data_IF_007357218916
#
_entry.id   IF_007357218916
#
_cell.length_a   1.000
_cell.length_b   1.000
_cell.length_c   1.000
_cell.angle_alpha   90.00
_cell.angle_beta   90.00
_cell.angle_gamma   90.00
#
_symmetry.space_group_name_H-M   'P 1'
#
loop_
_entity.id
_entity.type
_entity.pdbx_description
1 polymer ?
#
# COMPACT_ATOMS: atom_id res chain seq x y z
N UNK A 1 64.28 -17.87 17.52
CA UNK A 1 64.34 -17.29 18.53
C UNK A 1 62.97 -16.48 18.89
N UNK A 2 61.83 -16.79 19.09
CA UNK A 2 61.36 -16.59 20.70
C UNK A 2 61.27 -15.10 21.32
N UNK A 3 59.85 -14.97 21.21
CA UNK A 3 59.75 -14.66 22.58
C UNK A 3 58.61 -13.48 22.48
N UNK A 4 57.37 -13.83 22.36
CA UNK A 4 56.86 -13.68 24.05
C UNK A 4 56.28 -12.37 24.44
N UNK A 5 55.26 -12.17 24.04
CA UNK A 5 54.00 -12.06 24.94
C UNK A 5 54.41 -11.02 26.41
N UNK A 6 52.87 -10.06 26.47
CA UNK A 6 52.91 -9.80 27.65
C UNK A 6 53.36 -8.58 28.40
N UNK A 7 53.47 -7.11 28.46
CA UNK A 7 52.65 -6.79 29.36
C UNK A 7 52.08 -5.68 29.14
N UNK A 8 50.57 -5.75 28.81
CA UNK A 8 49.97 -4.98 30.06
C UNK A 8 50.27 -3.41 30.86
N UNK A 9 49.75 -3.05 31.94
CA UNK A 9 49.70 -1.61 32.25
C UNK A 9 49.31 -0.15 31.15
N UNK A 10 48.30 -0.26 30.46
CA UNK A 10 47.10 0.94 30.75
C UNK A 10 45.92 0.65 31.37
N UNK A 11 46.43 -0.08 32.88
CA UNK A 11 45.15 -0.03 33.54
C UNK A 11 45.29 1.13 34.30
N UNK A 12 44.29 1.70 34.92
CA UNK A 12 43.80 2.86 35.79
C UNK A 12 43.83 4.41 35.44
N UNK A 13 42.35 4.88 35.00
CA UNK A 13 41.85 5.07 35.73
C UNK A 13 42.09 6.82 36.20
N UNK A 14 40.68 7.31 36.10
CA UNK A 14 40.37 8.75 36.75
C UNK A 14 40.94 9.81 36.37
N UNK A 15 40.79 10.93 35.62
CA UNK A 15 39.15 11.39 36.80
C UNK A 15 38.37 11.95 35.38
N UNK A 16 36.94 11.49 35.38
CA UNK A 16 35.83 12.49 34.95
C UNK A 16 36.18 13.89 35.10
N UNK A 17 35.17 14.48 34.55
CA UNK A 17 34.54 15.83 34.50
C UNK A 17 34.73 16.86 33.77
N UNK A 18 33.75 17.00 32.84
CA UNK A 18 32.41 17.59 32.52
C UNK A 18 32.69 18.96 32.59
N UNK A 19 33.17 19.65 30.49
CA UNK A 19 32.29 20.92 30.13
C UNK A 19 32.36 20.75 28.67
N UNK A 20 31.09 20.85 28.50
CA UNK A 20 30.74 20.83 26.80
C UNK A 20 31.09 20.22 25.88
N UNK A 21 29.94 19.42 25.59
CA UNK A 21 30.07 18.53 23.75
C UNK A 21 30.47 19.72 22.65
N UNK A 22 30.74 19.36 21.63
CA UNK A 22 30.59 19.90 20.49
C UNK A 22 29.21 20.00 20.15
N UNK A 23 27.94 20.38 20.53
CA UNK A 23 27.09 20.88 20.18
C UNK A 23 26.98 22.10 19.14
N UNK A 24 26.84 21.94 17.62
CA UNK A 24 26.04 22.29 17.00
C UNK A 24 26.39 21.99 15.26
N UNK A 25 26.63 20.42 15.62
CA UNK A 25 27.26 20.11 14.03
C UNK A 25 26.48 18.51 14.02
N UNK A 26 25.89 18.04 14.70
CA UNK A 26 24.55 16.97 14.51
C UNK A 26 23.89 17.36 13.87
N UNK A 27 23.29 17.54 12.67
CA UNK A 27 22.03 17.45 12.10
C UNK A 27 21.32 16.48 12.38
N UNK A 28 20.03 16.45 13.23
CA UNK A 28 19.20 15.45 13.81
C UNK A 28 18.66 14.99 12.53
N UNK A 29 18.72 13.79 11.90
CA UNK A 29 18.79 13.37 11.35
C UNK A 29 17.24 12.45 11.87
N UNK A 30 17.33 12.37 12.79
CA UNK A 30 15.60 11.99 13.21
C UNK A 30 14.56 13.06 13.39
N UNK A 31 15.08 14.11 12.89
CA UNK A 31 13.99 14.93 12.26
C UNK A 31 13.55 15.02 10.53
N UNK A 32 14.47 13.96 10.24
CA UNK A 32 13.99 13.68 8.41
C UNK A 32 13.19 12.62 8.64
N UNK A 33 13.47 11.25 9.38
CA UNK A 33 12.90 10.58 9.56
C UNK A 33 12.17 9.72 10.49
N UNK A 34 10.63 11.24 11.09
CA UNK A 34 10.10 10.97 11.40
C UNK A 34 8.87 10.08 10.46
N UNK A 35 9.50 9.02 10.15
CA UNK A 35 8.66 7.86 9.39
C UNK A 35 7.37 7.32 10.85
N UNK A 36 6.51 8.10 10.97
CA UNK A 36 5.12 7.83 11.39
C UNK A 36 4.45 8.91 11.32
N UNK A 37 4.11 9.88 10.05
CA UNK A 37 3.34 10.28 9.45
C UNK A 37 2.00 9.15 9.97
N UNK A 38 1.21 9.19 10.91
CA UNK A 38 0.05 8.59 11.12
C UNK A 38 -0.90 9.03 9.95
N UNK A 39 -0.68 7.75 9.35
CA UNK A 39 -1.59 7.91 7.79
C UNK A 39 -2.49 7.22 8.18
N UNK A 40 -3.65 8.03 9.01
CA UNK A 40 -5.20 7.65 8.69
C UNK A 40 -5.33 7.86 7.45
N UNK A 41 -5.44 6.33 7.23
CA UNK A 41 -5.44 5.96 5.71
C UNK A 41 -5.96 6.73 4.64
N UNK A 42 -5.37 7.67 3.92
CA UNK A 42 -5.87 8.53 3.43
C UNK A 42 -6.10 7.94 1.80
N UNK A 43 -7.14 8.04 1.58
CA UNK A 43 -7.29 7.58 0.24
C UNK A 43 -6.71 7.59 -0.76
N UNK A 44 -6.00 7.25 -1.39
CA UNK A 44 -5.13 7.26 -2.80
C UNK A 44 -5.52 8.57 -3.36
N UNK A 45 -5.03 9.07 -3.97
CA UNK A 45 -5.43 10.56 -4.85
C UNK A 45 -5.97 9.82 -6.23
N UNK A 46 -6.91 9.96 -6.98
CA UNK A 46 -7.21 9.68 -8.45
C UNK A 46 -6.30 9.62 -9.37
N UNK A 47 -4.92 10.32 -9.38
CA UNK A 47 -4.17 10.49 -10.21
C UNK A 47 -3.35 8.38 -9.93
N UNK A 48 -3.02 8.79 -8.67
CA UNK A 48 -2.40 7.47 -8.12
C UNK A 48 -2.91 5.91 -8.56
N UNK A 49 -4.21 6.25 -8.31
CA UNK A 49 -5.53 5.10 -8.56
C UNK A 49 -5.36 4.57 -9.96
N UNK A 50 -5.79 5.56 -10.86
CA UNK A 50 -5.70 5.62 -12.46
C UNK A 50 -4.69 5.40 -12.78
N UNK A 51 -3.41 5.72 -12.20
CA UNK A 51 -2.06 4.98 -12.13
C UNK A 51 -1.93 3.78 -12.41
N UNK A 52 -1.97 2.90 -11.30
CA UNK A 52 -1.89 1.98 -10.84
C UNK A 52 -2.56 1.15 -11.51
N UNK A 53 -3.92 1.48 -11.71
CA UNK A 53 -4.64 0.32 -12.46
C UNK A 53 -4.32 0.64 -13.77
N UNK A 54 -4.07 1.69 -14.73
CA UNK A 54 -3.44 1.41 -16.12
C UNK A 54 -1.75 0.79 -15.85
N UNK A 55 -1.18 0.83 -15.50
CA UNK A 55 -0.09 0.11 -15.15
C UNK A 55 -0.57 -1.83 -14.83
N UNK A 56 -1.52 -1.95 -13.93
CA UNK A 56 -2.10 -2.96 -14.00
C UNK A 56 -2.70 -3.61 -15.71
N UNK A 57 -3.42 -3.05 -16.02
CA UNK A 57 -3.81 -2.88 -17.57
C UNK A 57 -2.74 -3.48 -18.52
N UNK A 58 -1.85 -2.55 -17.98
CA UNK A 58 -0.56 -2.41 -19.42
C UNK A 58 -0.03 -3.65 -19.39
N UNK A 59 0.18 -4.39 -17.90
CA UNK A 59 0.86 -5.81 -17.68
C UNK A 59 0.07 -6.71 -18.04
N UNK A 60 -1.03 -6.88 -17.76
CA UNK A 60 -1.80 -8.53 -17.84
C UNK A 60 -2.85 -8.24 -19.05
N UNK A 61 -3.42 -6.68 -19.40
CA UNK A 61 -4.22 -6.90 -20.71
C UNK A 61 -5.78 -6.02 -20.38
N UNK A 62 -6.34 -5.73 -20.74
CA UNK A 62 -7.91 -5.30 -20.61
C UNK A 62 -8.77 -5.64 -19.94
N UNK A 63 -8.82 -7.57 -19.99
CA UNK A 63 -9.93 -8.46 -19.29
C UNK A 63 -9.26 -8.12 -17.85
N UNK A 64 -7.69 -7.74 -17.22
CA UNK A 64 -7.49 -7.39 -15.30
C UNK A 64 -8.63 -6.99 -14.96
N UNK A 65 -9.18 -6.03 -15.40
CA UNK A 65 -9.94 -5.26 -14.28
C UNK A 65 -11.11 -6.13 -14.31
N UNK A 66 -11.65 -7.16 -15.45
CA UNK A 66 -12.60 -7.78 -15.05
C UNK A 66 -12.70 -8.41 -14.16
N UNK A 67 -11.38 -9.38 -13.90
CA UNK A 67 -11.22 -10.41 -13.12
C UNK A 67 -11.09 -9.79 -11.60
N UNK A 68 -10.80 -8.49 -11.45
CA UNK A 68 -10.94 -8.01 -10.03
C UNK A 68 -11.85 -7.13 -9.47
N UNK A 69 -12.35 -6.37 -10.43
CA UNK A 69 -14.32 -5.81 -10.31
C UNK A 69 -15.29 -6.30 -10.78
N UNK A 70 -15.04 -7.47 -11.34
CA UNK A 70 -16.22 -8.04 -12.38
C UNK A 70 -16.36 -7.91 -13.96
N UNK A 71 -17.08 -8.51 -14.63
CA UNK A 71 -17.73 -8.29 -16.37
C UNK A 71 -18.18 -6.84 -16.45
N UNK A 72 -18.78 -6.00 -15.69
CA UNK A 72 -19.20 -4.65 -15.09
C UNK A 72 -18.26 -3.53 -15.31
N UNK A 73 -17.22 -4.05 -14.58
CA UNK A 73 -15.99 -3.10 -14.75
C UNK A 73 -15.45 -2.45 -15.93
N UNK A 74 -14.99 -4.00 -16.70
CA UNK A 74 -15.21 -3.85 -18.54
C UNK A 74 -16.45 -3.21 -18.85
N UNK A 75 -17.30 -3.62 -18.73
CA UNK A 75 -18.96 -2.94 -19.63
C UNK A 75 -18.53 -1.14 -19.31
N UNK A 76 -18.30 -1.24 -18.30
CA UNK A 76 -18.18 0.50 -17.62
C UNK A 76 -17.20 1.26 -18.39
N UNK A 77 -15.75 0.52 -18.11
CA UNK A 77 -14.63 0.81 -18.69
C UNK A 77 -14.44 1.25 -20.29
N UNK A 78 -15.18 0.33 -21.12
CA UNK A 78 -15.46 0.56 -22.46
C UNK A 78 -16.15 2.07 -22.99
N UNK A 79 -17.55 2.37 -22.50
CA UNK A 79 -18.22 3.71 -23.02
C UNK A 79 -17.53 4.87 -22.39
N UNK A 80 -17.08 4.79 -20.96
CA UNK A 80 -16.93 5.73 -20.00
C UNK A 80 -15.05 6.44 -20.01
N UNK A 81 -14.37 6.03 -20.85
CA UNK A 81 -13.12 6.02 -21.08
C UNK A 81 -12.15 5.84 -20.47
N UNK A 82 -12.83 4.35 -20.00
CA UNK A 82 -11.64 3.38 -19.44
C UNK A 82 -11.18 3.85 -17.71
N UNK A 83 -10.03 3.01 -17.40
CA UNK A 83 -9.87 3.13 -16.03
C UNK A 83 -9.78 4.19 -15.38
N UNK A 84 -9.57 5.51 -15.60
CA UNK A 84 -9.55 6.68 -15.03
C UNK A 84 -10.83 6.72 -14.38
N UNK A 85 -12.23 6.65 -14.49
CA UNK A 85 -13.50 6.42 -14.11
C UNK A 85 -14.14 5.41 -12.87
N UNK A 86 -12.99 4.52 -13.19
CA UNK A 86 -12.81 3.81 -11.75
C UNK A 86 -12.34 4.13 -10.51
N UNK A 87 -10.90 4.46 -11.30
CA UNK A 87 -10.09 5.35 -10.39
C UNK A 87 -10.77 7.00 -9.56
N UNK A 88 -11.79 7.33 -10.78
CA UNK A 88 -12.21 8.42 -9.91
C UNK A 88 -13.36 7.90 -8.84
N UNK A 89 -14.06 6.93 -9.53
CA UNK A 89 -14.89 6.16 -8.61
C UNK A 89 -14.33 5.80 -7.30
N UNK A 90 -13.42 4.98 -7.50
CA UNK A 90 -13.01 4.54 -6.06
C UNK A 90 -12.42 5.93 -5.04
N UNK A 91 -11.92 6.99 -5.51
CA UNK A 91 -11.40 7.86 -4.84
C UNK A 91 -12.50 8.93 -4.43
N UNK A 92 -13.39 9.36 -5.34
CA UNK A 92 -14.51 10.18 -5.03
C UNK A 92 -15.20 9.64 -3.43
N UNK A 93 -15.72 7.94 -3.91
CA UNK A 93 -17.02 7.13 -3.31
C UNK A 93 -16.49 6.90 -1.92
N UNK A 94 -17.18 7.10 -0.54
CA UNK A 94 -17.17 6.97 0.45
C UNK A 94 -16.78 5.09 1.01
N UNK A 95 -17.98 4.79 0.59
CA UNK A 95 -17.83 3.37 0.97
C UNK A 95 -18.38 2.67 -0.28
N UNK A 96 -17.63 1.39 -0.29
CA UNK A 96 -18.32 0.31 -1.39
C UNK A 96 -20.06 0.70 -2.19
N UNK A 97 -20.55 0.52 -1.21
CA UNK A 97 -22.07 1.27 -1.81
C UNK A 97 -22.19 2.57 -2.38
N UNK A 98 -21.41 3.83 -2.29
CA UNK A 98 -21.20 5.04 -3.17
C UNK A 98 -20.51 4.34 -4.16
N UNK A 99 -19.18 3.88 -4.15
CA UNK A 99 -18.45 3.27 -5.27
C UNK A 99 -19.57 2.10 -6.31
N UNK A 100 -20.31 1.89 -5.84
CA UNK A 100 -21.34 0.58 -7.09
C UNK A 100 -22.33 1.40 -7.14
N UNK A 101 -23.00 2.63 -6.20
CA UNK A 101 -23.79 3.68 -7.24
C UNK A 101 -23.32 4.45 -8.40
N UNK A 102 -21.95 4.87 -7.76
CA UNK A 102 -21.28 6.17 -8.47
C UNK A 102 -21.03 4.65 -10.32
N UNK A 103 -20.72 3.51 -10.24
CA UNK A 103 -20.90 2.71 -11.15
C UNK A 103 -21.77 2.22 -11.49
N UNK A 104 -22.86 2.10 -11.22
CA UNK A 104 -24.34 1.30 -11.42
C UNK A 104 -23.94 0.10 -11.37
N UNK A 105 -23.43 -0.85 -10.55
CA UNK A 105 -22.63 -2.08 -10.33
C UNK A 105 -24.07 -2.79 -9.81
N UNK A 106 -24.41 -3.92 -10.34
CA UNK A 106 -25.19 -4.86 -9.99
C UNK A 106 -25.22 -5.69 -8.44
N UNK A 107 -26.10 -5.86 -7.35
CA UNK A 107 -25.49 -6.26 -6.40
C UNK A 107 -25.14 -7.21 -6.10
N UNK A 108 -25.25 -8.13 -7.15
CA UNK A 108 -23.93 -9.14 -7.39
C UNK A 108 -22.81 -8.97 -7.05
N UNK A 109 -22.59 -8.09 -8.21
CA UNK A 109 -21.24 -7.53 -8.74
C UNK A 109 -20.90 -6.85 -7.07
N UNK A 110 -21.31 -6.08 -6.23
CA UNK A 110 -20.94 -6.09 -5.59
C UNK A 110 -20.82 -6.12 -3.74
N UNK A 111 -21.61 -7.33 -3.96
CA UNK A 111 -21.20 -8.57 -2.63
C UNK A 111 -19.96 -9.48 -3.29
N UNK A 112 -19.79 -9.42 -4.52
CA UNK A 112 -18.44 -9.99 -4.97
C UNK A 112 -16.93 -9.81 -4.50
N UNK A 113 -17.46 -7.67 -4.89
CA UNK A 113 -16.34 -6.61 -4.77
C UNK A 113 -15.92 -7.08 -2.99
N UNK A 114 -17.20 -7.22 -2.55
CA UNK A 114 -17.28 -6.74 -1.22
C UNK A 114 -16.55 -8.08 -0.47
N UNK A 115 -16.47 -9.54 -0.75
CA UNK A 115 -15.93 -10.64 -0.63
C UNK A 115 -14.46 -10.22 -1.00
N UNK A 116 -14.44 -9.91 -2.15
CA UNK A 116 -12.51 -9.51 -2.44
C UNK A 116 -11.73 -8.60 -1.30
N UNK A 117 -12.78 -7.48 -0.94
CA UNK A 117 -11.47 -6.87 -0.35
C UNK A 117 -11.71 -7.61 1.00
N UNK A 118 -12.86 -7.89 1.72
CA UNK A 118 -12.59 -8.72 2.78
C UNK A 118 -11.65 -9.83 3.01
N UNK A 119 -11.61 -10.64 1.47
CA UNK A 119 -10.61 -11.38 1.61
C UNK A 119 -9.36 -10.95 1.77
N UNK A 120 -8.68 -9.45 1.30
CA UNK A 120 -8.08 -9.06 1.16
C UNK A 120 -7.46 -8.34 2.64
N UNK A 121 -8.97 -7.61 3.29
CA UNK A 121 -8.75 -7.70 4.72
C UNK A 121 -7.93 -8.40 5.69
N UNK A 122 -8.69 -9.90 5.46
CA UNK A 122 -8.08 -11.24 6.26
C UNK A 122 -6.83 -11.46 5.75
N UNK A 123 -6.35 -11.21 4.99
CA UNK A 123 -4.86 -11.80 4.23
C UNK A 123 -5.04 -12.77 3.50
N UNK A 124 -6.55 -12.91 3.27
CA UNK A 124 -6.77 -14.70 2.33
C UNK A 124 -6.09 -14.32 1.00
N UNK A 125 -4.98 -14.53 0.44
CA UNK A 125 -4.05 -14.36 -1.18
C UNK A 125 -5.18 -15.36 -1.65
N UNK A 126 -4.85 -16.82 -1.30
CA UNK A 126 -6.24 -17.72 -2.40
C UNK A 126 -6.59 -16.99 -3.06
N UNK A 127 -7.84 -16.62 -2.58
CA UNK A 127 -8.84 -15.97 -3.32
C UNK A 127 -8.31 -14.80 -4.09
N UNK A 128 -7.62 -14.23 -4.33
CA UNK A 128 -6.84 -13.56 -5.32
C UNK A 128 -6.24 -14.24 -6.60
N UNK A 129 -5.94 -15.09 -5.97
CA UNK A 129 -5.15 -16.08 -6.74
C UNK A 129 -6.15 -17.07 -7.46
N UNK A 130 -7.26 -17.32 -7.04
CA UNK A 130 -8.22 -17.54 -7.87
C UNK A 130 -8.59 -16.67 -8.36
N UNK A 131 -8.93 -15.65 -8.48
CA UNK A 131 -9.24 -14.33 -9.65
C UNK A 131 -8.70 -14.79 -10.54
N UNK A 132 -6.99 -15.13 -10.88
CA UNK A 132 -6.43 -15.46 -11.70
C UNK A 132 -5.10 -13.85 -11.54
N UNK A 133 -5.24 -13.65 -10.62
CA UNK A 133 -3.97 -12.83 -10.29
C UNK A 133 -2.49 -13.21 -9.99
N UNK A 134 -1.86 -12.88 -10.72
CA UNK A 134 -0.34 -13.61 -10.87
C UNK A 134 0.81 -13.38 -9.21
N UNK A 135 1.59 -14.19 -8.98
CA UNK A 135 2.05 -14.17 -7.56
C UNK A 135 2.76 -12.60 -7.91
N UNK A 136 3.53 -12.34 -9.01
CA UNK A 136 4.32 -11.28 -9.09
C UNK A 136 3.69 -10.08 -9.21
N UNK A 137 2.18 -9.96 -8.62
CA UNK A 137 1.64 -8.23 -8.24
C UNK A 137 -0.21 -8.78 -7.38
N UNK A 138 0.22 -9.71 -7.11
CA UNK A 138 0.07 -10.14 -5.73
C UNK A 138 -0.16 -9.57 -5.02
N UNK A 139 1.34 -8.79 -4.19
CA UNK A 139 1.95 -8.27 -3.09
C UNK A 139 1.41 -6.62 -3.43
N UNK A 140 1.38 -6.00 -4.46
CA UNK A 140 0.93 -4.94 -5.36
C UNK A 140 -0.94 -4.69 -4.97
N UNK A 141 -1.42 -5.85 -5.53
CA UNK A 141 -2.93 -5.85 -5.64
C UNK A 141 -3.60 -5.29 -4.17
N UNK A 142 -2.76 -6.74 -3.25
CA UNK A 142 -2.92 -6.65 -1.86
C UNK A 142 -3.12 -5.30 -1.08
N UNK A 143 -2.21 -4.48 -1.34
CA UNK A 143 -1.74 -3.96 -0.90
C UNK A 143 -1.93 -2.35 -1.04
N UNK A 144 -2.67 -2.42 -2.26
CA UNK A 144 -3.53 -1.36 -3.00
C UNK A 144 -5.01 -1.66 -2.32
N UNK A 145 -5.39 -2.20 -2.10
CA UNK A 145 -7.25 -3.17 -1.69
C UNK A 145 -7.24 -3.12 -0.30
N UNK A 146 -5.83 -3.36 0.45
CA UNK A 146 -5.65 -2.71 2.19
C UNK A 146 -6.11 -1.70 2.29
N UNK A 147 -5.19 -1.05 1.53
CA UNK A 147 -5.05 0.74 1.48
C UNK A 147 -6.26 1.54 1.49
N UNK A 148 -7.01 0.52 0.48
CA UNK A 148 -8.47 1.12 0.42
C UNK A 148 -9.74 0.59 1.54
N UNK A 149 -9.49 -0.26 1.78
CA UNK A 149 -10.23 -1.13 3.18
C UNK A 149 -9.73 0.20 4.61
N UNK A 150 -8.33 -0.04 4.88
CA UNK A 150 -8.45 0.93 5.99
C UNK A 150 -8.79 2.24 6.05
N UNK A 151 -9.34 2.77 5.04
CA UNK A 151 -9.94 3.92 5.07
C UNK A 151 -11.54 3.90 5.58
N UNK A 152 -11.75 2.80 5.62
CA UNK A 152 -12.90 2.43 6.32
C UNK A 152 -14.06 2.54 4.56
N UNK A 153 -13.45 2.06 3.74
CA UNK A 153 -14.19 2.01 2.43
C UNK A 153 -15.28 0.89 2.02
N UNK A 154 -14.84 -0.62 3.53
CA UNK A 154 -16.25 -1.57 3.78
C UNK A 154 -16.90 -1.24 4.66
N UNK A 155 -16.89 0.07 5.08
CA UNK A 155 -17.82 0.63 6.32
C UNK A 155 -18.97 0.81 5.66
#
# INVERSE_FOLDING_TARGET
>A
MSSCRVAACVAALAAVSCALPPAVFTLDLNKLYGHHSKRSAKRPPVEETASFLQSLLASHGPNYLEKLFGSKARDALEPLGGVEKVAIALSESQTIEDFGAALHLMRSDLEHLRSVFMAVENGDIGMLKSLGIKDSELGDVKFFLEKLVNTGFLD
#
